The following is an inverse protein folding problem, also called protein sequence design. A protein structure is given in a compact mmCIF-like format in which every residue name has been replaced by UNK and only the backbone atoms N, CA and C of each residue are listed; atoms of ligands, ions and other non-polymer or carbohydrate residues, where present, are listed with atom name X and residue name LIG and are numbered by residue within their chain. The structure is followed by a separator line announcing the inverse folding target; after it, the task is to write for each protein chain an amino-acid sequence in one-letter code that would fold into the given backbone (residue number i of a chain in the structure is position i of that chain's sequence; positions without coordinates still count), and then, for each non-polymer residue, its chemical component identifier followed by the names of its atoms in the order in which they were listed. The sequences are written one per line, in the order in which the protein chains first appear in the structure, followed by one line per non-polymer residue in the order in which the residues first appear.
data_IF_192514946466
#
_entry.id   IF_192514946466
#
_cell.length_a   1.000
_cell.length_b   1.000
_cell.length_c   1.000
_cell.angle_alpha   90.00
_cell.angle_beta   90.00
_cell.angle_gamma   90.00
#
_symmetry.space_group_name_H-M   'P 1'
#
loop_
_entity.id
_entity.type
_entity.pdbx_description
1 polymer ?
#
# COMPACT_ATOMS: atom_id res chain seq x y z
N UNK A 1 9.21 25.47 -7.15
CA UNK A 1 10.74 24.22 -6.72
C UNK A 1 9.91 23.12 -6.42
N UNK A 2 10.29 22.12 -7.96
CA UNK A 2 9.82 20.96 -7.93
C UNK A 2 9.95 20.05 -6.87
N UNK A 3 9.07 18.75 -6.23
CA UNK A 3 9.33 18.29 -5.30
C UNK A 3 10.66 17.33 -5.29
N UNK A 4 11.12 17.19 -6.71
CA UNK A 4 12.36 15.85 -7.15
C UNK A 4 13.84 16.15 -6.24
N UNK A 5 13.98 18.03 -5.70
CA UNK A 5 14.90 18.11 -5.46
C UNK A 5 15.24 18.68 -3.59
N UNK A 6 13.79 18.07 -2.96
CA UNK A 6 14.04 17.82 -1.50
C UNK A 6 14.81 16.68 -1.44
N UNK A 7 15.43 16.77 -0.68
CA UNK A 7 15.90 15.57 -0.07
C UNK A 7 15.44 14.73 0.80
N UNK A 8 15.65 13.29 1.44
CA UNK A 8 15.19 12.77 2.46
C UNK A 8 14.39 13.79 3.61
N UNK A 9 13.06 12.98 4.57
CA UNK A 9 12.95 14.08 5.33
C UNK A 9 14.14 13.88 6.72
N UNK A 10 15.07 12.90 6.81
CA UNK A 10 15.91 12.23 7.59
C UNK A 10 16.80 13.08 7.46
N UNK A 11 17.40 13.44 6.08
CA UNK A 11 18.36 14.40 5.77
C UNK A 11 18.41 15.81 6.12
N UNK A 12 17.17 16.46 5.84
CA UNK A 12 16.65 17.47 6.45
C UNK A 12 16.50 17.92 7.56
N UNK A 13 15.88 16.65 8.79
CA UNK A 13 16.23 16.70 10.41
C UNK A 13 17.63 17.27 10.42
N UNK A 14 18.75 16.77 9.81
CA UNK A 14 20.10 16.64 10.34
C UNK A 14 20.95 15.29 10.32
N UNK A 15 19.90 14.12 9.58
CA UNK A 15 20.53 13.09 9.46
C UNK A 15 20.65 12.21 10.99
N UNK A 16 21.09 10.93 10.94
CA UNK A 16 21.85 10.01 12.51
C UNK A 16 21.64 10.98 13.47
N UNK A 17 22.50 12.26 14.19
CA UNK A 17 22.70 12.72 14.81
C UNK A 17 21.90 13.37 15.61
N UNK A 18 21.02 14.03 14.60
CA UNK A 18 19.92 14.43 14.90
C UNK A 18 18.31 13.91 15.12
N UNK A 19 18.17 13.09 14.42
CA UNK A 19 17.25 11.77 15.25
C UNK A 19 17.65 11.58 16.59
N UNK A 20 18.78 10.64 16.84
CA UNK A 20 18.90 11.09 18.12
C UNK A 20 19.16 11.40 18.98
N UNK A 21 19.52 13.21 19.12
CA UNK A 21 19.22 13.99 19.81
C UNK A 21 17.22 14.10 19.86
N UNK A 22 16.61 14.19 19.22
CA UNK A 22 15.08 14.28 19.36
C UNK A 22 14.82 12.96 20.13
N UNK A 23 15.01 11.62 19.57
CA UNK A 23 14.53 10.45 20.44
C UNK A 23 15.22 10.58 21.93
N UNK A 24 16.11 11.35 22.13
CA UNK A 24 16.63 11.24 23.95
C UNK A 24 15.53 12.34 24.19
N UNK A 25 15.07 13.00 23.29
CA UNK A 25 14.61 14.99 24.08
C UNK A 25 13.44 14.26 24.48
N UNK A 26 12.50 13.83 23.00
CA UNK A 26 11.15 12.56 23.33
C UNK A 26 10.95 11.98 24.36
N UNK A 27 12.48 10.96 24.85
CA UNK A 27 11.94 10.21 25.60
C UNK A 27 11.68 10.77 27.49
N UNK A 28 12.69 11.71 27.47
CA UNK A 28 12.84 12.33 28.92
C UNK A 28 11.20 12.70 28.87
N UNK A 29 10.74 13.72 27.93
CA UNK A 29 10.19 14.56 27.79
C UNK A 29 8.67 13.52 28.34
N UNK A 30 8.32 11.91 27.71
CA UNK A 30 7.38 10.55 28.32
C UNK A 30 7.84 10.54 29.49
N UNK A 31 8.92 10.39 29.84
CA UNK A 31 9.02 10.10 31.11
C UNK A 31 8.58 10.66 32.47
N UNK A 32 8.55 12.56 31.63
CA UNK A 32 8.42 13.24 32.97
C UNK A 32 6.97 13.50 32.62
N UNK A 33 6.16 13.40 31.46
CA UNK A 33 4.64 13.40 31.46
C UNK A 33 3.97 12.66 32.25
N UNK A 34 2.61 12.93 32.79
CA UNK A 34 2.20 11.91 33.78
C UNK A 34 1.21 11.35 32.68
N UNK A 35 0.67 11.82 31.95
CA UNK A 35 0.04 10.48 30.78
C UNK A 35 0.67 9.83 29.87
N UNK A 36 1.87 10.29 28.95
CA UNK A 36 2.81 9.01 28.62
C UNK A 36 3.85 8.69 29.28
N UNK A 37 4.14 8.85 30.73
CA UNK A 37 5.02 8.12 31.38
C UNK A 37 4.55 6.50 31.59
N UNK A 38 3.21 5.87 31.63
CA UNK A 38 3.41 4.51 31.98
C UNK A 38 3.42 3.46 31.32
N UNK A 39 3.95 3.64 30.06
CA UNK A 39 4.99 2.75 29.45
C UNK A 39 5.90 2.14 29.36
N UNK A 40 6.54 3.49 30.10
CA UNK A 40 8.17 3.10 30.46
C UNK A 40 9.01 3.09 32.04
N UNK A 41 7.51 2.74 32.73
CA UNK A 41 7.23 2.02 34.42
C UNK A 41 7.69 0.74 34.87
N UNK A 42 6.67 0.01 34.13
CA UNK A 42 6.60 -1.39 34.30
C UNK A 42 7.52 -2.21 33.41
N UNK A 43 8.27 -2.04 32.54
CA UNK A 43 9.08 -2.49 31.85
C UNK A 43 10.63 -2.67 31.88
N UNK A 44 11.70 -3.44 31.85
CA UNK A 44 12.89 -2.81 31.69
C UNK A 44 13.10 -2.54 30.29
N UNK A 45 13.42 -1.19 30.01
CA UNK A 45 13.69 -0.79 29.21
C UNK A 45 14.98 -1.43 28.62
N UNK A 46 15.24 -1.55 27.15
CA UNK A 46 16.67 -1.87 26.69
C UNK A 46 17.57 -0.92 26.95
N UNK A 47 19.09 -1.17 27.50
CA UNK A 47 19.67 0.24 27.91
C UNK A 47 20.10 1.21 26.45
N UNK A 48 20.00 0.61 25.52
CA UNK A 48 20.08 1.59 24.53
C UNK A 48 18.62 2.10 23.70
N UNK A 49 17.84 1.74 24.63
CA UNK A 49 16.26 2.11 23.78
C UNK A 49 16.42 3.54 22.75
N UNK A 50 16.65 4.93 23.21
CA UNK A 50 17.33 5.89 22.48
C UNK A 50 17.50 5.41 21.55
N UNK A 51 18.67 4.80 21.09
CA UNK A 51 19.82 4.53 20.02
C UNK A 51 18.70 3.75 19.03
N UNK A 52 17.83 2.34 19.54
CA UNK A 52 17.27 2.23 18.65
C UNK A 52 15.92 2.50 18.23
N UNK A 53 15.01 3.22 18.96
CA UNK A 53 14.30 4.25 18.23
C UNK A 53 14.96 5.42 17.07
N UNK A 54 15.87 5.80 17.40
CA UNK A 54 16.53 7.18 16.51
C UNK A 54 16.59 5.93 15.61
N UNK A 55 17.41 4.52 15.22
CA UNK A 55 18.18 4.46 14.30
C UNK A 55 16.28 3.46 13.56
N UNK A 56 15.21 3.00 14.01
CA UNK A 56 13.98 2.80 13.42
C UNK A 56 13.38 4.20 13.05
N UNK A 57 13.08 5.77 13.69
CA UNK A 57 13.17 6.01 13.19
C UNK A 57 13.35 6.89 11.90
N UNK A 58 14.92 6.79 12.19
CA UNK A 58 16.14 7.48 10.92
C UNK A 58 16.14 6.87 9.59
N UNK A 59 15.34 5.16 9.72
CA UNK A 59 15.06 4.57 8.64
C UNK A 59 14.11 4.84 8.49
N UNK A 60 12.78 4.91 9.20
CA UNK A 60 11.34 5.20 8.71
C UNK A 60 11.28 6.52 8.14
N UNK A 61 11.73 7.90 8.00
CA UNK A 61 12.46 9.00 7.41
C UNK A 61 13.28 9.10 6.52
N UNK A 62 13.57 7.99 5.92
CA UNK A 62 14.50 7.78 4.89
C UNK A 62 15.68 7.69 4.66
N UNK A 63 16.33 7.58 6.27
CA UNK A 63 17.52 7.27 6.79
C UNK A 63 17.67 5.85 6.16
N UNK A 64 19.57 5.54 6.50
CA UNK A 64 20.17 4.30 6.26
C UNK A 64 19.26 2.93 6.97
N UNK A 65 19.49 1.64 6.81
CA UNK A 65 18.32 0.69 7.08
C UNK A 65 19.37 -0.04 8.61
N UNK A 66 19.59 0.75 8.81
CA UNK A 66 20.35 0.79 10.42
C UNK A 66 19.61 -0.01 11.45
N UNK A 67 18.19 -0.18 11.41
CA UNK A 67 17.01 -0.58 12.45
C UNK A 67 16.96 -2.30 11.52
N UNK A 68 16.21 -2.08 10.28
CA UNK A 68 16.02 -3.38 10.05
C UNK A 68 17.35 -4.72 9.53
N UNK A 69 18.49 -4.25 9.08
CA UNK A 69 20.03 -4.65 9.05
C UNK A 69 20.47 -5.22 9.86
N UNK A 70 20.41 -4.78 11.26
CA UNK A 70 20.97 -5.06 12.50
C UNK A 70 19.90 -5.43 13.94
N UNK A 71 19.37 -4.37 13.91
CA UNK A 71 18.60 -3.91 15.53
C UNK A 71 16.83 -4.76 16.17
N UNK A 72 16.21 -5.29 14.72
CA UNK A 72 15.06 -5.82 14.71
C UNK A 72 14.51 -5.65 13.73
N UNK A 73 13.09 -6.51 13.46
CA UNK A 73 12.44 -6.32 12.33
C UNK A 73 10.98 -5.00 13.08
N UNK A 74 10.14 -5.38 11.52
CA UNK A 74 9.12 -4.18 11.79
C UNK A 74 7.98 -4.74 12.95
N UNK A 75 8.27 -6.38 12.65
CA UNK A 75 6.62 -7.24 13.56
C UNK A 75 7.54 -6.74 14.83
N UNK A 76 8.65 -7.45 15.16
CA UNK A 76 8.92 -6.83 16.41
C UNK A 76 8.75 -5.50 17.64
N UNK A 77 8.68 -4.27 16.49
CA UNK A 77 8.53 -2.99 16.92
C UNK A 77 6.60 -3.29 17.03
N UNK A 78 6.31 -3.81 16.17
CA UNK A 78 3.81 -3.88 16.07
C UNK A 78 3.97 -4.58 16.68
N UNK A 79 4.22 -5.68 16.96
CA UNK A 79 3.96 -6.68 18.33
C UNK A 79 4.11 -6.00 19.68
N UNK A 80 5.23 -5.51 20.23
CA UNK A 80 5.73 -4.63 21.04
C UNK A 80 4.28 -3.61 21.34
N UNK A 81 3.92 -2.99 20.46
CA UNK A 81 3.09 -1.93 20.62
C UNK A 81 1.26 -2.66 20.25
N UNK A 82 1.57 -3.73 19.79
CA UNK A 82 -0.07 -4.07 19.94
C UNK A 82 -0.63 -5.02 20.71
N UNK A 83 -2.20 -4.82 21.12
CA UNK A 83 -2.95 -5.62 22.26
C UNK A 83 -2.81 -4.64 23.33
N UNK A 84 -2.65 -3.32 23.06
CA UNK A 84 -2.15 -2.27 24.68
C UNK A 84 -4.05 -2.45 24.84
N UNK A 85 -4.98 -2.30 23.88
CA UNK A 85 -6.13 -1.91 23.81
C UNK A 85 -6.33 -0.27 24.08
N UNK A 86 -7.18 0.47 23.91
CA UNK A 86 -7.60 2.05 23.05
C UNK A 86 -6.80 2.53 24.32
N UNK A 87 -6.23 3.73 23.74
CA UNK A 87 -5.50 4.61 24.31
C UNK A 87 -4.96 6.13 24.03
N UNK A 88 -6.22 6.91 23.71
CA UNK A 88 -5.98 8.22 22.74
C UNK A 88 -5.32 9.28 23.36
N UNK A 89 -5.97 9.17 25.12
CA UNK A 89 -4.97 10.07 26.08
C UNK A 89 -3.75 10.03 25.87
N UNK A 90 -2.99 9.06 26.02
CA UNK A 90 -1.35 8.47 26.27
C UNK A 90 -0.84 8.45 24.69
N UNK A 91 -1.90 8.60 23.50
CA UNK A 91 -0.98 8.85 21.91
C UNK A 91 -1.29 10.11 21.99
N UNK A 92 -2.22 11.31 22.46
CA UNK A 92 -2.04 12.64 22.71
C UNK A 92 -0.75 13.14 23.35
N UNK A 93 -1.16 12.63 24.41
CA UNK A 93 0.16 12.95 25.12
C UNK A 93 1.88 12.88 24.67
N UNK A 94 1.71 11.07 23.65
CA UNK A 94 3.08 10.93 23.29
C UNK A 94 3.21 11.84 21.81
N UNK A 95 2.42 12.51 21.37
CA UNK A 95 2.51 13.54 20.31
C UNK A 95 2.79 15.20 20.56
N UNK A 96 2.37 15.55 22.08
CA UNK A 96 2.86 16.83 22.73
C UNK A 96 4.01 16.31 22.99
N UNK A 97 4.59 15.46 23.80
CA UNK A 97 5.50 15.16 23.73
C UNK A 97 7.08 15.40 22.61
N UNK A 98 6.41 14.84 21.56
CA UNK A 98 7.10 15.13 20.36
C UNK A 98 7.39 16.10 19.69
N UNK A 99 6.32 16.63 19.69
CA UNK A 99 6.19 18.30 18.54
C UNK A 99 6.99 19.31 20.11
N UNK A 100 6.95 19.17 20.72
CA UNK A 100 8.16 19.89 22.20
C UNK A 100 9.39 19.41 22.14
N UNK A 101 9.60 18.37 22.13
CA UNK A 101 11.05 17.49 21.94
C UNK A 101 11.50 18.15 20.27
N UNK A 102 11.14 18.55 19.55
CA UNK A 102 11.66 18.99 18.49
C UNK A 102 12.78 19.93 18.67
N UNK A 103 11.91 20.84 19.76
CA UNK A 103 12.41 22.06 20.05
C UNK A 103 14.16 21.87 20.99
N UNK A 104 13.51 20.99 21.71
CA UNK A 104 14.49 20.43 23.07
C UNK A 104 16.21 19.65 21.92
N UNK A 105 15.86 19.34 20.80
CA UNK A 105 16.99 18.46 19.75
C UNK A 105 17.45 20.02 18.79
N UNK A 106 16.92 20.96 19.23
CA UNK A 106 17.42 21.72 17.91
C UNK A 106 17.04 21.63 17.04
N UNK A 107 15.89 21.15 16.27
CA UNK A 107 15.76 20.81 15.05
C UNK A 107 15.64 21.96 14.09
N UNK A 108 15.48 22.54 12.81
CA UNK A 108 15.62 23.32 11.74
C UNK A 108 13.96 24.05 12.29
N UNK A 109 13.85 25.16 12.22
CA UNK A 109 12.48 25.83 12.39
C UNK A 109 11.68 25.84 10.87
N UNK A 110 11.88 24.93 10.12
CA UNK A 110 11.53 25.00 8.79
C UNK A 110 9.80 24.66 9.01
N UNK A 111 8.86 25.53 8.77
CA UNK A 111 7.69 24.91 9.02
C UNK A 111 7.26 23.67 8.05
N UNK A 112 7.35 23.51 7.09
CA UNK A 112 7.11 22.45 6.23
C UNK A 112 7.97 21.04 6.78
N UNK A 113 9.15 21.13 7.52
CA UNK A 113 9.61 19.99 8.16
C UNK A 113 8.77 19.70 9.44
N UNK A 114 8.63 20.97 10.32
CA UNK A 114 8.01 20.61 10.83
C UNK A 114 6.48 20.08 11.18
N UNK A 115 5.84 20.26 10.09
CA UNK A 115 4.91 19.79 9.67
C UNK A 115 4.56 18.80 9.16
N UNK A 116 5.96 18.05 8.42
CA UNK A 116 5.81 16.55 7.86
C UNK A 116 6.35 15.53 9.31
N UNK A 117 6.78 16.24 10.07
CA UNK A 117 7.61 15.19 11.59
C UNK A 117 6.57 15.66 12.04
N UNK A 118 5.41 16.16 12.01
CA UNK A 118 4.20 16.24 13.47
C UNK A 118 3.38 15.16 12.24
N UNK A 119 2.77 15.22 11.78
CA UNK A 119 2.47 14.26 10.68
C UNK A 119 2.45 12.93 10.61
N UNK A 120 3.93 12.40 10.15
CA UNK A 120 4.76 11.33 10.26
C UNK A 120 4.54 10.58 11.73
N UNK A 121 4.84 11.47 12.68
CA UNK A 121 5.04 10.87 14.14
C UNK A 121 3.41 10.69 14.46
N UNK A 122 2.68 10.90 14.19
CA UNK A 122 1.16 10.93 14.59
C UNK A 122 0.57 9.60 14.23
N UNK A 123 1.12 9.86 12.13
CA UNK A 123 0.86 8.77 11.36
C UNK A 123 1.22 7.19 11.89
N UNK A 124 2.74 7.70 12.51
CA UNK A 124 3.58 6.44 12.87
C UNK A 124 2.83 5.39 14.32
N UNK A 125 2.39 6.47 15.15
CA UNK A 125 1.58 6.03 16.57
C UNK A 125 0.73 5.17 15.92
N UNK A 126 0.03 5.45 15.23
CA UNK A 126 -1.52 4.98 14.32
C UNK A 126 -0.92 3.48 14.14
N UNK A 127 -0.17 3.58 12.93
CA UNK A 127 0.58 2.26 12.51
C UNK A 127 0.63 1.42 13.45
N UNK A 128 2.02 1.56 14.43
CA UNK A 128 2.53 0.62 15.55
C UNK A 128 1.60 0.34 16.84
N UNK A 129 1.02 1.10 16.86
CA UNK A 129 -0.31 1.11 18.25
C UNK A 129 -1.52 -0.01 18.04
N UNK A 130 -2.00 0.71 16.97
CA UNK A 130 -3.51 0.20 16.22
C UNK A 130 -3.67 -0.50 15.56
N UNK A 131 -2.52 -0.74 14.72
CA UNK A 131 -2.53 -1.68 13.39
C UNK A 131 -2.95 -3.31 14.01
N UNK A 132 -3.42 -3.67 15.07
CA UNK A 132 -3.14 -5.05 15.13
C UNK A 132 -4.04 -4.83 16.78
N UNK A 133 -5.21 -5.57 16.63
CA UNK A 133 -5.95 -5.84 18.13
C UNK A 133 -5.37 -6.46 18.96
N UNK A 134 -4.17 -7.67 18.24
CA UNK A 134 -3.31 -8.42 18.88
C UNK A 134 -2.12 -8.56 18.28
N UNK A 135 -0.96 -8.91 19.28
CA UNK A 135 0.36 -9.11 19.39
C UNK A 135 0.41 -10.38 18.27
N UNK A 136 -0.13 -11.28 18.80
CA UNK A 136 -0.14 -12.59 18.12
C UNK A 136 -0.81 -13.08 16.60
N UNK A 137 -1.45 -12.01 15.87
CA UNK A 137 -1.93 -11.63 14.47
C UNK A 137 -0.88 -10.83 13.66
N UNK A 138 0.10 -10.08 14.75
CA UNK A 138 1.03 -9.47 13.82
C UNK A 138 2.03 -10.41 12.46
N UNK A 139 1.75 -10.42 11.23
CA UNK A 139 2.98 -10.98 10.45
C UNK A 139 4.23 -11.13 10.62
N UNK A 140 5.07 -12.02 10.55
CA UNK A 140 6.04 -12.36 10.69
C UNK A 140 7.31 -11.39 9.60
N UNK A 141 6.37 -11.10 8.26
CA UNK A 141 7.11 -10.68 7.50
C UNK A 141 6.98 -9.18 6.65
N UNK A 142 6.64 -8.23 7.93
CA UNK A 142 5.95 -7.25 8.01
C UNK A 142 7.46 -6.63 7.30
N UNK A 143 7.25 -5.39 6.70
CA UNK A 143 8.37 -4.61 6.03
C UNK A 143 7.83 -2.98 6.81
N UNK A 144 9.23 -2.50 7.11
CA UNK A 144 9.37 -1.43 7.95
C UNK A 144 8.56 -0.16 6.94
N UNK A 145 7.54 1.00 7.22
CA UNK A 145 6.75 1.75 6.46
C UNK A 145 7.44 2.83 6.38
N UNK A 146 7.76 3.52 5.38
CA UNK A 146 8.20 4.84 5.61
C UNK A 146 7.87 5.71 5.22
N UNK A 147 8.09 7.12 4.82
CA UNK A 147 7.85 8.63 5.30
C UNK A 147 8.33 8.94 4.47
N UNK A 148 7.76 10.37 3.01
CA UNK A 148 8.22 10.89 2.54
C UNK A 148 7.92 12.59 2.85
N UNK A 149 8.24 13.67 2.45
CA UNK A 149 7.53 14.91 2.77
C UNK A 149 6.31 15.07 2.75
N UNK A 150 5.35 14.19 2.00
CA UNK A 150 3.91 14.37 1.43
C UNK A 150 3.50 13.11 2.64
N UNK A 151 3.74 12.57 3.21
CA UNK A 151 2.83 11.18 3.53
C UNK A 151 3.81 9.67 3.88
N UNK A 152 3.14 8.73 4.26
CA UNK A 152 4.02 7.88 3.69
C UNK A 152 3.95 7.39 2.57
N UNK A 153 5.25 6.85 2.28
CA UNK A 153 5.92 6.20 1.13
C UNK A 153 5.79 4.92 0.85
N UNK A 154 4.89 4.52 -0.15
CA UNK A 154 4.69 2.67 -0.24
C UNK A 154 6.10 2.25 -0.99
N UNK A 155 7.34 2.61 -0.12
CA UNK A 155 8.59 1.28 -0.43
C UNK A 155 8.72 0.43 0.32
N UNK A 156 7.38 -0.39 0.17
CA UNK A 156 6.94 -2.09 0.74
C UNK A 156 8.14 -2.79 -0.37
N UNK A 157 9.03 -2.18 -1.35
CA UNK A 157 9.75 -3.07 -1.58
C UNK A 157 9.33 -4.60 -2.82
N UNK A 158 8.05 -3.92 -3.60
CA UNK A 158 7.76 -4.61 -4.61
C UNK A 158 7.37 -3.85 -5.57
N UNK A 159 7.43 -2.23 -5.78
CA UNK A 159 6.94 -1.54 -6.98
C UNK A 159 5.37 -1.92 -6.56
N UNK A 160 4.71 -0.95 -8.22
CA UNK A 160 3.21 -1.78 -7.92
C UNK A 160 2.93 -2.91 -8.09
N UNK A 161 1.63 -3.21 -7.74
CA UNK A 161 1.06 -4.59 -7.93
C UNK A 161 1.56 -5.39 -9.47
N UNK A 162 1.70 -4.32 -10.31
CA UNK A 162 2.21 -5.05 -11.98
C UNK A 162 3.60 -5.49 -11.61
N UNK A 163 4.35 -4.75 -11.21
CA UNK A 163 5.84 -4.98 -10.64
C UNK A 163 6.14 -6.22 -10.12
N UNK A 164 5.71 -6.34 -8.78
CA UNK A 164 5.26 -7.36 -7.83
C UNK A 164 4.76 -9.10 -8.48
N UNK A 165 3.74 -8.63 -9.59
CA UNK A 165 3.22 -9.88 -10.59
C UNK A 165 4.50 -10.16 -11.19
N UNK A 166 5.37 -9.61 -11.38
CA UNK A 166 6.79 -9.90 -12.78
C UNK A 166 6.25 -9.02 -13.71
N UNK A 167 5.33 -8.04 -14.38
CA UNK A 167 5.07 -6.95 -15.09
C UNK A 167 4.55 -7.44 -16.18
N UNK A 168 5.09 -7.25 -17.20
CA UNK A 168 4.38 -7.52 -18.62
C UNK A 168 4.34 -8.85 -19.20
N UNK A 169 5.15 -9.22 -18.58
CA UNK A 169 5.14 -11.08 -18.87
C UNK A 169 4.42 -11.90 -18.52
N UNK A 170 4.39 -11.50 -17.12
CA UNK A 170 3.34 -11.84 -16.47
C UNK A 170 1.77 -11.76 -16.44
N UNK A 171 1.90 -10.79 -16.76
CA UNK A 171 0.43 -9.91 -17.12
C UNK A 171 -0.57 -10.68 -18.44
N UNK A 172 0.38 -11.16 -19.53
CA UNK A 172 0.28 -11.68 -20.89
C UNK A 172 -0.12 -13.56 -20.37
N UNK A 173 0.68 -13.90 -19.49
CA UNK A 173 0.79 -15.30 -19.23
C UNK A 173 -0.72 -15.33 -18.17
N UNK A 174 -1.01 -14.98 -17.58
CA UNK A 174 -2.07 -14.91 -16.54
C UNK A 174 -3.29 -14.29 -17.29
N UNK A 175 -3.58 -13.42 -18.75
CA UNK A 175 -3.92 -13.33 -19.06
C UNK A 175 -4.85 -14.26 -20.10
N UNK A 176 -3.87 -15.53 -20.39
CA UNK A 176 -3.62 -16.20 -21.06
C UNK A 176 -4.57 -17.56 -20.44
N UNK A 177 -3.71 -17.60 -19.30
CA UNK A 177 -4.29 -19.05 -18.23
C UNK A 177 -5.40 -18.45 -18.07
N UNK A 178 -6.18 -17.22 -17.97
CA UNK A 178 -7.81 -16.77 -17.58
C UNK A 178 -8.56 -17.40 -18.44
N UNK A 179 -7.80 -16.80 -19.80
CA UNK A 179 -9.03 -17.10 -20.90
C UNK A 179 -9.08 -18.18 -21.07
N UNK A 180 -8.51 -19.39 -21.29
CA UNK A 180 -8.35 -20.29 -21.57
C UNK A 180 -9.25 -21.20 -20.38
N UNK A 181 -9.49 -21.00 -19.26
CA UNK A 181 -10.30 -21.41 -17.84
C UNK A 181 -11.35 -21.08 -18.36
N UNK A 182 -12.03 -19.87 -19.10
CA UNK A 182 -13.05 -19.53 -18.75
C UNK A 182 -13.48 -20.09 -19.96
N UNK A 183 -12.60 -20.22 -21.49
CA UNK A 183 -13.19 -20.71 -22.37
C UNK A 183 -13.56 -22.26 -22.29
N UNK A 184 -13.09 -22.75 -21.56
CA UNK A 184 -13.36 -24.38 -20.96
C UNK A 184 -14.22 -24.40 -20.25
N UNK A 185 -14.90 -23.29 -19.54
CA UNK A 185 -16.01 -23.43 -18.53
C UNK A 185 -16.83 -23.39 -18.89
N UNK A 186 -18.08 -24.39 -19.41
CA UNK A 186 -19.65 -24.19 -19.87
C UNK A 186 -20.47 -23.45 -18.91
N UNK A 187 -20.06 -22.48 -18.31
CA UNK A 187 -21.17 -21.05 -17.65
C UNK A 187 -20.50 -20.08 -18.83
N UNK A 188 -19.22 -19.89 -18.44
CA UNK A 188 -18.40 -18.74 -18.91
C UNK A 188 -18.35 -18.91 -20.43
N UNK A 189 -18.25 -19.86 -21.21
CA UNK A 189 -17.85 -20.37 -22.44
C UNK A 189 -18.86 -19.63 -23.43
N UNK A 190 -19.91 -19.22 -23.00
CA UNK A 190 -20.84 -18.16 -23.81
C UNK A 190 -20.69 -16.69 -24.23
N UNK A 191 -19.94 -16.39 -23.31
CA UNK A 191 -19.67 -14.83 -23.15
C UNK A 191 -18.51 -14.64 -24.23
N UNK A 192 -17.41 -15.94 -24.40
CA UNK A 192 -16.43 -15.68 -25.48
C UNK A 192 -17.00 -16.25 -27.01
N UNK A 193 -18.10 -17.06 -26.72
CA UNK A 193 -18.21 -17.35 -27.96
C UNK A 193 -18.13 -16.52 -29.55
N UNK A 194 -18.16 -15.21 -29.41
CA UNK A 194 -17.90 -14.64 -30.37
C UNK A 194 -16.35 -14.07 -30.67
N UNK A 195 -15.74 -14.13 -29.86
CA UNK A 195 -14.12 -14.13 -29.61
C UNK A 195 -13.43 -14.56 -30.74
N UNK A 196 -12.49 -14.53 -31.53
CA UNK A 196 -11.89 -14.59 -32.78
C UNK A 196 -10.80 -15.39 -32.10
N UNK A 197 -10.39 -16.73 -32.58
CA UNK A 197 -9.37 -17.72 -32.16
C UNK A 197 -7.97 -17.05 -32.14
N UNK A 198 -7.94 -16.47 -32.53
CA UNK A 198 -6.13 -15.43 -32.83
C UNK A 198 -6.85 -14.17 -32.16
N UNK A 199 -7.14 -14.02 -31.07
CA UNK A 199 -7.53 -12.72 -30.65
C UNK A 199 -6.91 -11.73 -29.94
N UNK A 200 -6.05 -10.44 -30.78
CA UNK A 200 -5.25 -9.46 -29.94
C UNK A 200 -6.39 -9.41 -28.60
N UNK A 201 -7.01 -10.13 -28.16
CA UNK A 201 -7.90 -9.62 -27.10
C UNK A 201 -6.86 -9.96 -25.94
N UNK A 202 -6.15 -11.12 -26.00
CA UNK A 202 -5.56 -11.65 -24.63
C UNK A 202 -4.55 -10.73 -24.08
N UNK A 203 -3.81 -9.50 -25.47
CA UNK A 203 -2.83 -9.26 -25.42
C UNK A 203 -3.40 -7.76 -24.74
N UNK A 204 -4.58 -7.26 -25.51
CA UNK A 204 -5.08 -5.90 -24.54
C UNK A 204 -5.74 -5.98 -23.79
N UNK A 205 -5.93 -7.33 -22.87
CA UNK A 205 -6.36 -7.68 -21.66
C UNK A 205 -5.41 -7.71 -20.62
N UNK A 206 -4.09 -8.02 -20.74
CA UNK A 206 -2.89 -8.22 -20.34
C UNK A 206 -2.72 -6.72 -20.22
N UNK A 207 -2.29 -5.61 -20.96
CA UNK A 207 -2.00 -4.19 -20.77
C UNK A 207 -3.12 -3.54 -20.39
N UNK A 208 -4.36 -4.08 -20.26
CA UNK A 208 -5.48 -3.21 -19.77
C UNK A 208 -5.15 -3.45 -17.70
N UNK A 209 -5.37 -4.61 -17.74
CA UNK A 209 -4.65 -5.19 -16.28
C UNK A 209 -3.67 -4.77 -15.84
N UNK A 210 -2.08 -4.18 -16.66
CA UNK A 210 -1.50 -3.76 -16.34
C UNK A 210 -0.92 -2.38 -15.99
N UNK A 211 -1.88 -1.76 -16.77
CA UNK A 211 -2.18 -0.71 -16.65
C UNK A 211 -2.80 -0.22 -14.87
N UNK A 212 -3.98 -1.24 -14.73
CA UNK A 212 -5.02 -0.78 -13.81
C UNK A 212 -4.33 -1.25 -12.30
N UNK A 213 -3.24 -2.16 -12.44
CA UNK A 213 -2.26 -2.58 -11.67
C UNK A 213 -0.81 -1.83 -10.98
N UNK A 214 -0.94 -0.56 -11.78
CA UNK A 214 0.29 0.25 -12.02
C UNK A 214 1.47 0.00 -12.84
N UNK A 215 1.31 -0.89 -14.04
CA UNK A 215 2.11 -0.91 -14.97
C UNK A 215 2.00 0.53 -15.84
N UNK A 216 3.23 0.49 -16.93
CA UNK A 216 2.83 0.94 -18.51
C UNK A 216 1.43 1.43 -18.57
N UNK A 217 1.29 2.71 -19.22
CA UNK A 217 0.17 3.60 -20.37
C UNK A 217 0.06 2.48 -21.67
N UNK A 218 0.55 0.87 -21.54
CA UNK A 218 -0.08 0.15 -22.83
C UNK A 218 -1.49 0.37 -23.86
N UNK A 219 -2.15 0.03 -22.42
CA UNK A 219 -3.49 -0.10 -23.00
C UNK A 219 -4.35 1.40 -23.87
N UNK A 220 -4.16 2.49 -22.75
CA UNK A 220 -4.34 3.83 -23.19
C UNK A 220 -3.67 4.13 -24.87
N UNK A 221 -2.37 3.78 -24.67
CA UNK A 221 -1.73 4.29 -26.03
C UNK A 221 -1.89 3.44 -26.97
N UNK A 222 -2.19 2.64 -26.53
CA UNK A 222 -2.04 1.50 -28.14
C UNK A 222 -3.63 0.80 -29.09
N UNK A 223 -4.31 0.63 -27.35
CA UNK A 223 -5.43 0.37 -27.80
C UNK A 223 -6.85 0.53 -28.00
N UNK A 224 -6.89 1.57 -26.91
CA UNK A 224 -8.87 2.33 -26.56
C UNK A 224 -7.95 3.42 -25.27
N UNK A 225 -9.93 3.21 -25.08
CA UNK A 225 -9.92 4.06 -23.46
C UNK A 225 -10.58 3.16 -22.70
N UNK A 226 -10.73 3.87 -20.90
CA UNK A 226 -11.32 3.51 -20.14
C UNK A 226 -13.12 3.41 -20.39
N UNK A 227 -13.08 4.21 -21.09
CA UNK A 227 -14.72 4.54 -21.79
C UNK A 227 -15.49 3.22 -22.80
N UNK A 228 -14.23 2.26 -23.67
CA UNK A 228 -14.56 1.71 -24.22
C UNK A 228 -14.30 0.15 -23.73
N UNK A 229 -13.41 -0.10 -22.86
CA UNK A 229 -13.88 -1.32 -21.70
C UNK A 229 -14.70 -1.73 -21.36
N UNK A 230 -15.32 -0.44 -20.80
CA UNK A 230 -16.59 -0.29 -19.69
C UNK A 230 -18.11 -0.88 -21.03
N UNK A 231 -17.75 0.14 -21.89
CA UNK A 231 -19.08 0.17 -22.90
C UNK A 231 -19.31 -1.36 -23.54
N UNK A 232 -17.89 -2.33 -23.41
CA UNK A 232 -17.97 -3.61 -24.36
C UNK A 232 -18.58 -4.60 -22.77
N UNK A 233 -18.49 -4.16 -21.79
CA UNK A 233 -19.08 -5.08 -20.82
C UNK A 233 -20.07 -5.18 -19.98
N UNK A 234 -20.84 -3.33 -20.10
CA UNK A 234 -21.62 -2.82 -19.46
C UNK A 234 -22.97 -2.96 -20.22
N UNK A 235 -24.38 -3.62 -19.38
CA UNK A 235 -25.23 -3.77 -20.35
C UNK A 235 -25.87 -4.98 -20.66
N UNK A 236 -25.01 -5.89 -20.23
CA UNK A 236 -25.25 -7.58 -20.76
C UNK A 236 -26.30 -8.19 -20.21
N UNK A 237 -27.16 -7.49 -19.31
CA UNK A 237 -28.60 -7.97 -18.57
C UNK A 237 -27.46 -8.92 -17.19
N UNK A 238 -28.67 -9.48 -16.00
CA UNK A 238 -27.86 -10.24 -15.93
C UNK A 238 -27.17 -11.29 -15.31
N UNK A 239 -25.90 -11.34 -15.02
CA UNK A 239 -24.87 -12.86 -15.34
C UNK A 239 -24.26 -13.29 -14.39
N UNK A 240 -24.58 -13.14 -12.85
CA UNK A 240 -24.20 -13.50 -11.72
C UNK A 240 -23.27 -14.51 -11.53
N UNK A 241 -23.62 -15.79 -12.33
CA UNK A 241 -22.84 -17.02 -12.46
C UNK A 241 -21.79 -16.96 -13.53
N UNK A 242 -21.71 -16.47 -14.09
CA UNK A 242 -20.66 -15.98 -15.05
C UNK A 242 -19.64 -15.18 -14.44
N UNK A 243 -20.04 -14.48 -13.29
CA UNK A 243 -19.30 -13.69 -12.77
C UNK A 243 -18.88 -14.34 -11.55
N UNK A 244 -19.09 -15.10 -11.05
CA UNK A 244 -18.94 -16.00 -10.02
C UNK A 244 -17.58 -17.04 -10.49
N UNK A 245 -17.71 -17.62 -12.09
CA UNK A 245 -17.13 -18.87 -12.98
C UNK A 245 -15.85 -17.81 -13.24
N UNK A 246 -15.52 -16.15 -13.76
CA UNK A 246 -14.69 -15.85 -14.01
C UNK A 246 -13.79 -15.55 -12.69
N UNK A 247 -14.35 -14.72 -11.68
CA UNK A 247 -13.40 -14.84 -10.74
C UNK A 247 -12.89 -15.90 -10.53
N UNK A 248 -13.48 -17.24 -9.90
CA UNK A 248 -12.85 -18.77 -9.42
C UNK A 248 -11.45 -18.53 -10.97
N UNK A 249 -12.04 -18.45 -11.93
CA UNK A 249 -10.81 -19.14 -13.29
C UNK A 249 -9.78 -18.04 -13.25
N UNK A 250 -9.99 -16.91 -12.58
CA UNK A 250 -9.09 -15.76 -12.46
C UNK A 250 -7.91 -16.57 -11.10
N UNK A 251 -8.63 -16.42 -9.53
CA UNK A 251 -7.55 -17.35 -9.16
C UNK A 251 -6.91 -18.52 -9.35
N UNK A 252 -7.77 -19.50 -9.83
CA UNK A 252 -6.72 -20.47 -10.58
C UNK A 252 -5.71 -20.38 -11.24
N UNK A 253 -5.91 -19.58 -12.17
CA UNK A 253 -4.96 -18.58 -13.04
C UNK A 253 -3.86 -18.26 -12.34
N UNK A 254 -3.93 -17.32 -11.69
CA UNK A 254 -3.14 -16.93 -10.69
C UNK A 254 -2.16 -18.24 -10.17
N UNK A 255 -2.22 -19.24 -9.82
CA UNK A 255 -1.60 -20.22 -9.60
C UNK A 255 -0.72 -20.81 -10.57
N UNK A 256 -2.03 -21.15 -11.59
CA UNK A 256 -1.19 -21.89 -12.73
C UNK A 256 0.30 -20.91 -13.09
N UNK A 257 0.26 -19.49 -13.62
CA UNK A 257 1.58 -18.55 -13.42
C UNK A 257 2.50 -18.46 -12.57
N UNK A 258 2.42 -19.42 -11.44
CA UNK A 258 2.78 -19.24 -10.13
C UNK A 258 3.30 -18.23 -9.06
N UNK A 259 2.36 -17.43 -9.31
CA UNK A 259 1.69 -15.94 -8.09
C UNK A 259 1.75 -17.20 -6.75
N UNK A 260 2.79 -17.39 -6.15
CA UNK A 260 2.67 -17.81 -4.79
C UNK A 260 2.62 -16.80 -3.86
N UNK A 261 3.09 -15.87 -3.88
CA UNK A 261 3.46 -15.04 -2.71
C UNK A 261 1.50 -14.33 -1.98
N UNK A 262 1.25 -15.06 -0.64
CA UNK A 262 -0.12 -15.23 -0.70
C UNK A 262 -0.48 -13.46 -0.30
N UNK A 263 0.19 -12.70 -0.02
CA UNK A 263 -0.11 -11.20 -0.04
C UNK A 263 -0.93 -10.89 -1.63
N UNK A 264 0.30 -10.71 -2.53
CA UNK A 264 0.09 -10.96 -4.08
C UNK A 264 -0.80 -11.08 -4.04
N UNK A 265 -1.20 -12.78 -4.40
CA UNK A 265 -2.65 -14.01 -4.86
C UNK A 265 -3.48 -12.43 -3.86
N UNK A 266 -4.12 -12.77 -3.09
CA UNK A 266 -4.90 -11.72 -2.45
C UNK A 266 -5.64 -10.70 -2.61
N UNK A 267 -4.20 -10.17 -3.11
CA UNK A 267 -4.80 -8.65 -3.60
C UNK A 267 -4.83 -8.55 -5.50
N UNK A 268 -4.34 -9.59 -5.97
CA UNK A 268 -5.09 -9.50 -7.16
C UNK A 268 -6.32 -10.32 -7.27
N UNK A 269 -6.38 -11.22 -6.48
CA UNK A 269 -8.22 -11.42 -6.23
C UNK A 269 -8.87 -10.76 -5.98
N UNK A 270 -8.76 -9.75 -5.01
CA UNK A 270 -9.49 -8.72 -4.50
C UNK A 270 -9.60 -7.65 -5.31
N UNK A 271 -8.97 -6.95 -6.34
CA UNK A 271 -8.60 -6.44 -7.13
C UNK A 271 -9.43 -6.50 -8.66
N UNK A 272 -9.16 -7.83 -8.80
CA UNK A 272 -10.02 -8.80 -9.77
C UNK A 272 -11.82 -8.94 -9.48
N UNK A 273 -11.88 -9.04 -8.83
CA UNK A 273 -13.37 -9.06 -8.16
C UNK A 273 -13.77 -7.31 -8.04
N UNK A 274 -13.15 -6.39 -7.88
CA UNK A 274 -14.03 -5.25 -7.81
C UNK A 274 -13.27 -4.55 -9.04
N UNK A 275 -13.04 -4.77 -9.88
CA UNK A 275 -12.68 -4.28 -10.98
C UNK A 275 -14.04 -5.32 -12.29
N UNK A 276 -13.68 -6.59 -11.81
CA UNK A 276 -15.27 -7.20 -12.77
C UNK A 276 -16.60 -6.38 -12.31
N UNK A 277 -16.73 -6.33 -11.08
CA UNK A 277 -18.16 -5.50 -10.99
C UNK A 277 -18.01 -4.14 -11.12
N UNK A 278 -16.73 -3.28 -11.05
CA UNK A 278 -17.17 -2.02 -11.64
C UNK A 278 -17.32 -1.82 -12.93
N UNK A 279 -16.61 -2.85 -13.88
CA UNK A 279 -16.36 -2.66 -15.36
C UNK A 279 -18.14 -3.35 -16.06
N UNK A 280 -18.08 -4.18 -15.41
CA UNK A 280 -20.04 -4.67 -15.92
C UNK A 280 -20.94 -4.52 -15.07
N UNK A 281 -20.63 -4.03 -13.89
CA UNK A 281 -22.09 -3.17 -13.28
C UNK A 281 -21.94 -1.68 -12.59
N UNK A 282 -20.98 -1.46 -13.32
CA UNK A 282 -21.05 0.67 -12.51
C UNK A 282 -21.89 1.10 -13.69
N UNK A 283 -22.19 0.60 -14.79
CA UNK A 283 -23.15 1.19 -15.54
C UNK A 283 -24.16 0.51 -16.10
N UNK A 284 -25.59 0.83 -15.90
CA UNK A 284 -26.79 0.35 -16.91
C UNK A 284 -27.25 -0.09 -17.87
N UNK A 285 -26.07 1.02 -18.66
CA UNK A 285 -26.30 1.27 -20.03
C UNK A 285 -24.96 1.93 -21.00
N UNK A 286 -24.36 1.14 -22.26
CA UNK A 286 -23.45 1.48 -22.76
C UNK A 286 -23.33 3.39 -22.69
N UNK A 287 -24.64 3.84 -23.24
CA UNK A 287 -24.86 4.81 -23.37
C UNK A 287 -24.49 5.93 -22.23
N UNK A 288 -24.31 5.44 -21.57
CA UNK A 288 -24.38 6.23 -19.86
C UNK A 288 -22.83 6.13 -19.53
N UNK A 289 -22.01 5.66 -19.94
CA UNK A 289 -20.30 6.11 -19.58
C UNK A 289 -19.96 7.18 -20.15
N UNK A 290 -19.60 8.14 -19.26
CA UNK A 290 -18.77 9.08 -20.26
C UNK A 290 -17.62 8.87 -21.27
N UNK A 291 -17.25 9.59 -21.97
CA UNK A 291 -16.61 9.63 -22.92
C UNK A 291 -15.01 9.64 -22.38
N UNK A 292 -15.16 10.91 -21.47
CA UNK A 292 -13.64 11.13 -20.66
C UNK A 292 -13.26 10.49 -19.73
N UNK A 293 -14.32 9.01 -19.22
CA UNK A 293 -13.59 7.89 -18.36
C UNK A 293 -12.30 7.67 -17.85
N UNK A 294 -11.87 7.72 -17.02
CA UNK A 294 -10.81 7.53 -16.00
C UNK A 294 -11.22 6.57 -14.45
N UNK A 295 -11.04 4.97 -15.14
CA UNK A 295 -10.94 4.36 -13.57
C UNK A 295 -10.03 4.09 -12.83
N UNK A 296 -10.47 4.32 -11.67
CA UNK A 296 -9.46 4.24 -10.39
C UNK A 296 -8.04 2.77 -10.70
N UNK A 297 -7.03 3.50 -10.39
CA UNK A 297 -6.18 2.43 -10.42
C UNK A 297 -6.09 1.70 -9.26
N UNK A 298 -5.15 0.49 -9.15
CA UNK A 298 -5.27 -0.60 -7.92
C UNK A 298 -3.91 -0.51 -7.33
N UNK A 299 -3.46 -0.04 -5.99
CA UNK A 299 -2.60 -0.58 -5.09
C UNK A 299 -2.83 -2.03 -4.31
N UNK A 300 -1.92 -1.97 -3.50
CA UNK A 300 -1.94 -3.19 -2.19
C UNK A 300 -3.34 -2.89 -1.48
N UNK A 301 -3.80 -1.82 -1.12
CA UNK A 301 -4.48 -1.42 -0.01
C UNK A 301 -5.70 -1.51 -0.83
N UNK A 302 -6.00 -0.96 -2.40
CA UNK A 302 -7.25 -0.79 -2.88
C UNK A 302 -7.58 0.14 -4.07
N UNK A 303 -8.74 0.75 -4.43
CA UNK A 303 -8.35 1.51 -5.38
C UNK A 303 -7.61 3.21 -5.47
N UNK A 304 -6.95 3.65 -6.06
CA UNK A 304 -6.47 5.07 -6.13
C UNK A 304 -7.12 6.02 -6.97
N UNK A 305 -7.72 7.23 -7.00
CA UNK A 305 -8.45 8.20 -7.71
C UNK A 305 -7.19 8.28 -8.79
N UNK A 306 -7.96 8.37 -9.72
CA UNK A 306 -7.41 9.30 -11.24
C UNK A 306 -6.72 10.28 -11.21
N UNK A 307 -7.16 11.32 -9.96
CA UNK A 307 -6.43 12.44 -9.33
C UNK A 307 -4.91 12.22 -8.56
N UNK A 308 -4.87 11.61 -7.79
CA UNK A 308 -3.97 10.56 -6.75
C UNK A 308 -2.97 9.44 -7.98
N UNK A 309 -3.31 9.45 -8.79
CA UNK A 309 -2.31 8.39 -9.85
C UNK A 309 -1.42 8.72 -10.59
#
# INVERSE_FOLDING_TARGET
MDAEHRGSVFDAVGGAPAVLALARAWHARCVADPEASHPFTRQTLHPHHAQRLAAYWGEMLGGPPDYTASLGTEADIVRTHSGNGPHDTLDAAALRCFVAAMDDAELPDDPALRDSLTRWFAWSNELVNHGWEHSRDVPEDLRLARWGWEGPVDDRGHGTVFDAAGGTATMLALAQAWHDRCVADPVAAPAFAEEAPDSEHVVRLAAFWGEMLGGPAAYREQYGSDADVVRGHCGNGPHEAVDQVVRRCFAEALDDVGVTDRRLHDTLARWFAWSNDLVNHGWERPADVPDDLRLPRWSWDGPISPEEA
#
